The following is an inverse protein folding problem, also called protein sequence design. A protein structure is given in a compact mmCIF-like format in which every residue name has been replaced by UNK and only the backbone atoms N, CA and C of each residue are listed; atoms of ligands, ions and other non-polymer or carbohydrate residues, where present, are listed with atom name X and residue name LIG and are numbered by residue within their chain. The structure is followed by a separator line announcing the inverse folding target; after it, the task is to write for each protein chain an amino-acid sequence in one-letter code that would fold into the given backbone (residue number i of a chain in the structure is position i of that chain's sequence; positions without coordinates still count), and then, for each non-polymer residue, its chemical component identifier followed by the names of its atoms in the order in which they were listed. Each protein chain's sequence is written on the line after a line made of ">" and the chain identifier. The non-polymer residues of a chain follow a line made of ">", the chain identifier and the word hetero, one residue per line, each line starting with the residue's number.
data_IF_237287841114
#
_entry.id   IF_237287841114
#
_cell.length_a   1.000
_cell.length_b   1.000
_cell.length_c   1.000
_cell.angle_alpha   90.00
_cell.angle_beta   90.00
_cell.angle_gamma   90.00
#
_symmetry.space_group_name_H-M   'P 1'
#
loop_
_entity.id
_entity.type
_entity.pdbx_description
1 polymer ?
#
# COMPACT_ATOMS: atom_id res chain seq x y z
N UNK A 1 6.19 17.76 -7.78
CA UNK A 1 5.95 16.29 -8.03
C UNK A 1 6.41 15.28 -6.95
N UNK A 2 6.03 15.10 -5.94
CA UNK A 2 6.73 13.67 -5.36
C UNK A 2 7.10 12.42 -5.62
N UNK A 3 8.09 11.72 -6.14
CA UNK A 3 8.15 10.63 -6.56
C UNK A 3 8.50 9.95 -5.66
N UNK A 4 8.11 9.67 -4.39
CA UNK A 4 8.13 8.53 -3.66
C UNK A 4 6.80 7.43 -3.44
N UNK A 5 6.65 6.56 -2.87
CA UNK A 5 5.78 5.47 -2.68
C UNK A 5 4.51 6.54 -1.15
N UNK A 6 3.67 6.74 -1.93
CA UNK A 6 1.99 6.83 -0.87
C UNK A 6 1.40 6.17 0.18
N UNK A 7 1.60 6.15 1.43
CA UNK A 7 0.90 4.94 1.65
C UNK A 7 -0.62 5.83 2.33
N UNK A 8 -2.08 5.54 2.02
CA UNK A 8 -2.60 6.04 3.01
C UNK A 8 -3.59 4.85 3.73
N UNK A 9 -3.31 4.82 4.62
CA UNK A 9 -3.83 4.52 5.49
C UNK A 9 -5.26 4.99 6.04
N UNK A 10 -6.60 4.36 5.84
CA UNK A 10 -7.78 5.46 6.02
C UNK A 10 -8.00 4.95 7.63
N UNK A 11 -7.06 4.61 8.32
CA UNK A 11 -7.94 4.94 9.89
C UNK A 11 -6.75 5.85 10.29
N UNK A 12 -7.34 6.44 11.49
CA UNK A 12 -6.67 7.60 12.04
C UNK A 12 -5.78 7.13 12.73
N UNK A 13 -4.34 7.61 12.14
CA UNK A 13 -2.94 7.32 12.53
C UNK A 13 -3.19 7.85 14.35
N UNK A 14 -2.44 6.76 15.19
CA UNK A 14 -2.41 7.16 16.70
C UNK A 14 -1.64 8.61 16.64
N UNK A 15 -2.11 9.10 17.98
CA UNK A 15 -1.40 10.24 17.65
C UNK A 15 0.12 10.19 18.26
N UNK A 16 0.02 9.05 19.31
CA UNK A 16 1.88 8.76 19.75
C UNK A 16 2.28 7.69 19.20
N UNK A 17 3.40 8.80 18.35
CA UNK A 17 4.31 7.85 17.43
C UNK A 17 4.80 6.32 18.33
N UNK A 18 5.05 6.04 19.42
CA UNK A 18 5.22 4.85 20.11
C UNK A 18 4.30 3.89 19.38
N UNK A 19 3.46 3.79 19.39
CA UNK A 19 2.63 2.80 18.54
C UNK A 19 2.14 2.73 17.40
N UNK A 20 2.89 1.66 17.04
CA UNK A 20 2.67 1.23 15.65
C UNK A 20 1.44 1.28 14.88
N UNK A 21 1.33 1.98 13.54
CA UNK A 21 0.33 1.69 12.89
C UNK A 21 -0.25 0.69 12.16
N UNK A 22 0.87 -0.03 12.22
CA UNK A 22 0.82 -1.72 11.32
C UNK A 22 1.59 -2.61 12.49
N UNK A 23 0.65 -3.52 13.07
CA UNK A 23 1.33 -4.69 14.14
C UNK A 23 2.39 -5.50 13.53
N UNK A 24 2.98 -6.10 14.30
CA UNK A 24 3.89 -7.07 13.94
C UNK A 24 2.98 -8.22 13.73
N UNK A 25 1.74 -8.26 14.15
CA UNK A 25 0.98 -9.71 14.03
C UNK A 25 -0.31 -9.27 12.46
N UNK A 26 -0.06 -7.95 12.09
CA UNK A 26 -0.96 -7.53 11.10
C UNK A 26 -0.79 -8.24 9.70
N UNK A 27 -1.73 -8.35 8.91
CA UNK A 27 -1.59 -9.37 7.51
C UNK A 27 -1.78 -8.02 6.46
N UNK A 28 -1.41 -8.35 5.31
CA UNK A 28 -1.25 -7.75 4.15
C UNK A 28 -2.10 -8.79 3.42
N UNK A 29 -3.49 -8.88 3.44
CA UNK A 29 -4.66 -9.76 2.73
C UNK A 29 -4.42 -9.40 0.93
N UNK A 30 -4.35 -8.27 0.54
CA UNK A 30 -4.60 -7.66 -0.73
C UNK A 30 -3.74 -6.40 -0.91
N UNK A 31 -3.22 -6.34 -2.18
CA UNK A 31 -3.00 -4.65 -2.93
C UNK A 31 -3.58 -4.42 -4.14
N UNK A 32 -4.16 -3.50 -3.91
CA UNK A 32 -4.13 -2.36 -5.15
C UNK A 32 -3.44 -1.83 -5.76
N UNK A 33 -3.08 -1.95 -7.20
CA UNK A 33 -2.30 -1.04 -7.98
C UNK A 33 -2.72 0.00 -8.40
N UNK A 34 -2.04 1.48 -7.74
CA UNK A 34 -2.81 2.82 -8.71
C UNK A 34 -1.92 3.30 -9.94
N UNK A 35 -2.61 4.30 -10.69
CA UNK A 35 -1.96 4.95 -11.76
C UNK A 35 -1.54 6.33 -10.76
N UNK A 36 0.16 6.36 -11.14
CA UNK A 36 0.35 7.67 -10.92
C UNK A 36 0.52 8.89 -11.92
N UNK A 37 -0.25 10.34 -11.57
CA UNK A 37 0.21 10.43 -10.05
C UNK A 37 -1.83 10.02 -9.34
N UNK A 38 -1.82 9.84 -8.35
CA UNK A 38 -3.04 9.17 -7.47
C UNK A 38 -3.96 10.68 -7.85
N UNK A 39 -4.87 10.40 -7.98
CA UNK A 39 -6.25 11.21 -7.80
C UNK A 39 -7.13 11.09 -6.72
N UNK A 40 -7.33 11.56 -5.71
CA UNK A 40 -8.20 11.50 -4.63
C UNK A 40 -9.63 10.83 -5.10
N UNK A 41 -10.13 11.32 -5.40
CA UNK A 41 -11.56 12.06 -5.75
C UNK A 41 -12.33 11.31 -6.61
N UNK A 42 -11.29 10.41 -7.81
CA UNK A 42 -10.61 10.08 -8.92
C UNK A 42 -9.26 8.73 -8.91
N UNK A 43 -9.57 7.92 -8.19
CA UNK A 43 -8.72 6.83 -8.16
C UNK A 43 -8.68 5.76 -9.43
N UNK A 44 -7.79 5.85 -10.10
CA UNK A 44 -7.36 5.25 -11.20
C UNK A 44 -6.67 3.77 -11.25
N UNK A 45 -7.44 3.15 -11.17
CA UNK A 45 -6.96 1.13 -10.64
C UNK A 45 -5.78 0.87 -11.87
N UNK A 46 -4.85 0.52 -12.14
CA UNK A 46 -3.87 -0.37 -13.23
C UNK A 46 -4.54 -2.14 -12.59
N UNK A 47 -4.72 -2.28 -11.39
CA UNK A 47 -5.13 -3.71 -10.87
C UNK A 47 -5.57 -3.92 -9.50
N UNK A 48 -6.43 -4.79 -9.06
CA UNK A 48 -7.11 -4.42 -7.72
C UNK A 48 -7.54 -6.38 -7.73
N UNK A 49 -7.18 -6.35 -6.08
CA UNK A 49 -7.47 -7.49 -5.03
C UNK A 49 -6.26 -8.37 -5.54
N UNK A 50 -5.44 -7.67 -5.57
CA UNK A 50 -4.01 -8.72 -6.10
C UNK A 50 -3.81 -9.59 -4.43
N UNK A 51 -3.93 -10.87 -4.38
CA UNK A 51 -3.17 -11.72 -2.96
C UNK A 51 -1.75 -11.19 -2.53
N UNK A 52 -1.41 -11.03 -1.67
CA UNK A 52 0.02 -10.76 -0.99
C UNK A 52 0.91 -11.72 -1.15
N UNK A 53 1.27 -13.14 -1.68
CA UNK A 53 1.73 -13.57 -1.88
C UNK A 53 2.24 -13.51 -3.63
N UNK A 54 0.85 -13.00 -4.34
CA UNK A 54 1.60 -12.63 -5.48
C UNK A 54 1.70 -11.32 -5.77
N UNK A 55 1.74 -10.67 -4.99
CA UNK A 55 2.68 -9.44 -4.94
C UNK A 55 4.18 -9.33 -4.50
N UNK A 56 4.00 -10.15 -3.35
CA UNK A 56 5.32 -10.91 -2.88
C UNK A 56 6.22 -11.35 -3.88
N UNK A 57 5.62 -12.27 -4.91
CA UNK A 57 6.57 -13.22 -6.40
C UNK A 57 6.98 -11.79 -6.94
N UNK A 58 6.35 -11.04 -7.45
CA UNK A 58 6.51 -9.51 -8.68
C UNK A 58 7.95 -9.03 -8.13
N UNK A 59 7.62 -8.44 -6.61
CA UNK A 59 8.76 -7.95 -5.48
C UNK A 59 9.95 -8.53 -6.12
N UNK A 60 10.08 -9.98 -6.05
CA UNK A 60 11.43 -10.26 -5.57
C UNK A 60 11.61 -10.30 -7.20
N UNK A 61 10.43 -10.88 -8.06
CA UNK A 61 11.20 -10.82 -9.31
C UNK A 61 11.60 -9.45 -10.08
N UNK A 62 11.68 -8.29 -9.40
CA UNK A 62 12.48 -7.20 -9.56
C UNK A 62 13.35 -6.87 -8.76
N UNK A 63 13.72 -7.73 -7.77
CA UNK A 63 15.10 -7.51 -6.35
C UNK A 63 14.82 -6.51 -5.85
N UNK A 64 13.49 -6.22 -5.64
CA UNK A 64 12.67 -5.44 -4.48
C UNK A 64 12.37 -6.16 -3.09
#
# INVERSE_FOLDING_TARGET
>A
MFKGFSSSLVSPTHFDPEIPLVSAEDRILKVDRLASPYQPDRPEYLEQNIAWEEMARRLNDLGL
#
